data_IF_938465898420
#
_entry.id   IF_938465898420
#
_cell.length_a   1.000
_cell.length_b   1.000
_cell.length_c   1.000
_cell.angle_alpha   90.00
_cell.angle_beta   90.00
_cell.angle_gamma   90.00
#
_symmetry.space_group_name_H-M   'P 1'
#
loop_
_entity.id
_entity.type
_entity.pdbx_description
1 polymer ?
#
# COMPACT_ATOMS: atom_id res chain seq x y z
N UNK A 1 77.05 -27.26 -48.78
CA UNK A 1 77.02 -25.35 -48.45
C UNK A 1 75.67 -25.47 -47.58
N UNK A 2 75.62 -24.78 -46.15
CA UNK A 2 74.45 -24.24 -45.46
C UNK A 2 72.84 -24.26 -46.35
N UNK A 3 72.01 -24.28 -45.45
CA UNK A 3 70.75 -23.87 -45.68
C UNK A 3 69.66 -24.91 -45.72
N UNK A 4 68.62 -25.66 -44.49
CA UNK A 4 68.33 -25.17 -42.85
C UNK A 4 67.12 -23.98 -42.89
N UNK A 5 65.97 -24.38 -42.61
CA UNK A 5 64.71 -23.80 -42.17
C UNK A 5 63.94 -23.42 -43.46
N UNK A 6 62.12 -23.60 -43.45
CA UNK A 6 61.39 -24.61 -42.35
C UNK A 6 59.95 -24.24 -43.04
N UNK A 7 58.47 -24.66 -43.14
CA UNK A 7 57.86 -25.24 -41.57
C UNK A 7 57.99 -26.60 -41.26
N UNK A 8 56.53 -26.46 -40.04
CA UNK A 8 55.72 -27.88 -39.87
C UNK A 8 54.47 -27.83 -40.86
N UNK A 9 54.27 -28.92 -41.15
CA UNK A 9 52.57 -29.74 -41.81
C UNK A 9 52.02 -29.89 -40.15
N UNK A 10 50.60 -29.31 -40.41
CA UNK A 10 49.61 -29.26 -39.23
C UNK A 10 48.93 -30.98 -38.83
N UNK A 11 49.08 -31.04 -37.27
CA UNK A 11 48.27 -32.03 -36.83
C UNK A 11 47.56 -31.80 -35.83
N UNK A 12 46.29 -31.16 -36.11
CA UNK A 12 45.23 -30.42 -35.08
C UNK A 12 45.25 -31.15 -33.54
N UNK A 13 44.86 -30.32 -32.76
CA UNK A 13 45.34 -30.41 -31.00
C UNK A 13 43.81 -31.48 -30.80
N UNK A 14 44.22 -32.37 -30.09
CA UNK A 14 43.50 -33.04 -29.16
C UNK A 14 44.18 -32.53 -27.53
N UNK A 15 42.90 -32.47 -26.64
CA UNK A 15 43.39 -32.19 -25.30
C UNK A 15 42.27 -30.76 -25.20
N UNK A 16 40.94 -30.66 -25.91
CA UNK A 16 40.12 -29.44 -25.52
C UNK A 16 38.89 -30.57 -24.71
N UNK A 17 39.37 -31.17 -23.55
CA UNK A 17 38.48 -32.32 -23.29
C UNK A 17 38.06 -32.34 -21.80
N UNK A 18 39.09 -31.32 -21.14
CA UNK A 18 38.67 -31.26 -19.65
C UNK A 18 37.79 -30.18 -19.23
N UNK A 19 36.38 -30.69 -19.28
CA UNK A 19 35.50 -30.59 -19.02
C UNK A 19 34.98 -30.18 -17.93
N UNK A 20 35.21 -28.41 -17.79
CA UNK A 20 34.88 -27.85 -16.47
C UNK A 20 33.10 -28.01 -16.23
N UNK A 21 32.96 -28.94 -15.46
CA UNK A 21 32.02 -29.19 -14.75
C UNK A 21 31.68 -27.46 -14.00
N UNK A 22 31.60 -26.73 -14.32
CA UNK A 22 31.29 -25.73 -13.39
C UNK A 22 29.95 -25.93 -12.56
N UNK A 23 29.82 -26.78 -11.86
CA UNK A 23 28.46 -26.97 -11.20
C UNK A 23 28.27 -25.23 -11.03
N UNK A 24 26.96 -24.71 -12.18
CA UNK A 24 26.60 -23.33 -12.21
C UNK A 24 25.41 -24.06 -11.19
N UNK A 25 25.27 -23.91 -9.27
CA UNK A 25 24.60 -23.69 -8.64
C UNK A 25 24.04 -22.45 -9.23
N UNK A 26 23.11 -22.96 -9.76
CA UNK A 26 21.81 -21.78 -10.04
C UNK A 26 21.38 -21.54 -8.84
N UNK A 27 21.10 -20.40 -8.27
CA UNK A 27 20.70 -20.14 -6.89
C UNK A 27 19.22 -20.73 -6.70
N UNK A 28 18.64 -21.29 -6.45
CA UNK A 28 16.87 -21.75 -6.28
C UNK A 28 16.63 -20.35 -5.93
N UNK A 29 16.04 -19.88 -6.91
CA UNK A 29 14.99 -18.70 -7.13
C UNK A 29 14.06 -19.33 -6.13
N UNK A 30 14.02 -19.21 -4.84
CA UNK A 30 13.11 -19.83 -3.63
C UNK A 30 11.88 -18.78 -4.25
N UNK A 31 10.74 -18.78 -5.17
CA UNK A 31 9.79 -17.93 -5.35
C UNK A 31 9.11 -17.75 -4.02
N UNK A 32 9.40 -17.07 -3.09
CA UNK A 32 8.91 -16.32 -2.12
C UNK A 32 7.68 -16.90 -1.93
N UNK A 33 7.09 -17.81 -1.18
CA UNK A 33 5.61 -18.34 -0.93
C UNK A 33 4.85 -17.15 -0.41
N UNK A 34 4.11 -16.96 -1.72
CA UNK A 34 2.95 -16.04 -1.53
C UNK A 34 2.09 -16.33 -0.39
N UNK A 35 2.20 -15.83 0.52
CA UNK A 35 1.25 -15.62 1.96
C UNK A 35 0.69 -14.75 2.05
N UNK A 36 -0.41 -16.20 1.74
CA UNK A 36 -1.97 -15.84 1.69
C UNK A 36 -2.48 -15.27 3.14
N UNK A 37 -1.51 -14.71 3.93
CA UNK A 37 -2.10 -13.66 4.97
C UNK A 37 -2.09 -11.76 4.17
N UNK A 38 -3.44 -11.62 4.88
CA UNK A 38 -4.01 -10.18 4.40
C UNK A 38 -4.04 -9.39 6.06
N UNK A 39 -3.08 -8.40 6.16
CA UNK A 39 -3.23 -7.45 7.07
C UNK A 39 -4.30 -6.27 7.16
N UNK A 40 -5.13 -6.38 8.04
CA UNK A 40 -6.21 -5.17 8.03
C UNK A 40 -6.04 -4.35 9.29
N UNK A 41 -5.67 -3.30 9.17
CA UNK A 41 -6.34 -2.03 10.48
C UNK A 41 -7.35 -1.59 10.44
N UNK A 42 -8.40 -1.31 11.50
CA UNK A 42 -9.18 -0.66 11.40
C UNK A 42 -9.37 0.25 12.68
N UNK A 43 -9.23 1.26 12.57
CA UNK A 43 -8.91 2.05 13.13
C UNK A 43 -9.64 3.42 13.23
N UNK A 44 -10.41 4.34 14.14
CA UNK A 44 -11.20 5.61 14.39
C UNK A 44 -9.89 6.24 15.07
N UNK A 45 -9.17 7.38 14.30
CA UNK A 45 -8.62 8.38 14.17
C UNK A 45 -9.10 9.74 15.27
N UNK A 46 -10.13 10.20 15.09
CA UNK A 46 -10.42 11.20 16.42
C UNK A 46 -10.37 12.00 15.50
N UNK A 47 -10.55 12.05 14.10
CA UNK A 47 -9.73 13.68 13.33
C UNK A 47 -8.35 13.49 13.59
N UNK A 48 -7.57 12.40 13.81
CA UNK A 48 -6.22 12.89 13.74
C UNK A 48 -5.27 13.28 14.79
N UNK A 49 -6.68 13.66 16.01
CA UNK A 49 -6.36 13.75 17.40
C UNK A 49 -5.76 12.69 18.00
N UNK A 50 -4.45 13.17 18.96
CA UNK A 50 -3.84 11.83 19.88
C UNK A 50 -4.82 11.99 21.09
N UNK A 51 -4.35 10.93 22.09
CA UNK A 51 -4.23 11.29 23.40
C UNK A 51 -4.38 12.05 24.15
N UNK A 52 -2.69 12.61 23.46
CA UNK A 52 -2.29 14.43 23.93
C UNK A 52 -3.16 15.59 24.14
N UNK A 53 -4.31 15.28 23.23
CA UNK A 53 -4.97 16.33 22.64
C UNK A 53 -4.79 16.99 21.44
N UNK A 54 -3.87 16.32 20.78
CA UNK A 54 -3.31 17.25 19.86
C UNK A 54 -3.46 16.47 18.13
N UNK A 55 -3.73 16.89 17.40
CA UNK A 55 -3.92 16.80 16.25
C UNK A 55 -2.60 16.78 15.59
N UNK A 56 -1.81 15.63 14.64
CA UNK A 56 -1.13 15.47 14.26
C UNK A 56 -1.05 14.43 13.05
N UNK A 57 -1.53 14.68 11.74
CA UNK A 57 -1.76 13.56 10.95
C UNK A 57 -0.44 13.10 10.45
N UNK A 58 0.75 13.56 11.02
CA UNK A 58 1.89 12.99 10.28
C UNK A 58 2.59 11.83 11.32
N UNK A 59 1.42 12.03 12.57
CA UNK A 59 2.01 10.85 13.88
C UNK A 59 1.22 9.98 13.56
N UNK A 60 -0.31 10.02 12.82
CA UNK A 60 -1.44 9.33 12.65
C UNK A 60 -0.28 8.48 11.02
N UNK A 61 -0.23 8.76 10.43
CA UNK A 61 0.57 8.27 9.03
C UNK A 61 1.89 7.55 9.46
N UNK A 62 2.90 7.84 10.55
CA UNK A 62 3.46 6.95 10.53
C UNK A 62 3.28 5.71 11.81
N UNK A 63 1.89 5.73 12.47
CA UNK A 63 1.39 4.71 13.55
C UNK A 63 0.68 3.49 12.57
N UNK A 64 -0.16 4.50 11.45
CA UNK A 64 -0.88 3.41 10.47
C UNK A 64 0.92 2.54 9.50
N UNK A 65 1.80 3.13 9.25
CA UNK A 65 3.30 3.04 8.69
C UNK A 65 3.78 1.43 9.18
N UNK A 66 3.71 1.50 10.48
CA UNK A 66 4.18 1.09 12.08
C UNK A 66 3.18 -0.80 11.93
N UNK A 67 2.33 -0.79 11.53
CA UNK A 67 1.53 -1.66 11.59
C UNK A 67 1.36 -2.55 10.45
N UNK A 68 2.34 -2.00 9.48
CA UNK A 68 2.61 -2.41 8.26
C UNK A 68 1.12 -3.46 7.55
N UNK A 69 0.30 -2.70 7.07
CA UNK A 69 -1.37 -3.14 7.08
C UNK A 69 -1.27 -3.13 4.61
N UNK A 70 -1.90 -4.38 4.83
CA UNK A 70 -2.40 -4.50 3.20
C UNK A 70 -3.64 -3.08 2.72
N UNK A 71 -4.66 -3.24 3.52
CA UNK A 71 -5.76 -2.32 3.42
C UNK A 71 -6.10 -1.75 5.39
N UNK A 72 -6.52 -0.45 5.14
CA UNK A 72 -6.82 0.30 6.36
C UNK A 72 -8.40 0.58 6.56
N UNK A 73 -9.11 0.70 7.17
CA UNK A 73 -10.24 1.35 7.12
C UNK A 73 -10.23 2.36 8.37
N UNK A 74 -10.55 3.30 8.08
CA UNK A 74 -10.57 4.28 8.81
C UNK A 74 -11.92 4.94 9.16
N UNK A 75 -12.36 5.38 10.32
CA UNK A 75 -13.36 6.28 10.92
C UNK A 75 -12.92 7.69 11.12
N UNK A 76 -14.37 8.79 11.34
CA UNK A 76 -13.52 9.92 11.54
C UNK A 76 -12.55 10.46 11.20
N UNK A 77 -12.46 10.59 9.54
CA UNK A 77 -11.98 11.03 8.97
C UNK A 77 -12.67 12.72 8.76
N UNK A 78 -12.05 13.42 8.59
CA UNK A 78 -12.38 14.94 8.24
C UNK A 78 -11.34 15.52 6.61
N UNK A 79 -12.55 16.12 6.14
CA UNK A 79 -11.84 16.68 4.62
C UNK A 79 -12.70 18.20 4.67
N UNK A 80 -11.44 18.89 5.22
CA UNK A 80 -11.85 20.39 4.55
C UNK A 80 -13.42 21.16 6.21
N UNK A 81 -12.78 20.54 7.26
CA UNK A 81 -13.60 20.23 8.71
C UNK A 81 -12.62 21.60 9.03
N UNK A 82 -13.29 22.65 9.92
CA UNK A 82 -12.64 23.91 10.41
C UNK A 82 -11.82 23.24 11.75
N UNK A 83 -12.00 22.14 12.46
CA UNK A 83 -11.09 21.29 13.84
C UNK A 83 -9.57 20.90 12.97
N UNK A 84 -9.87 20.12 11.97
CA UNK A 84 -8.71 19.67 11.52
C UNK A 84 -7.42 20.78 10.59
N UNK A 85 -7.94 22.47 10.76
CA UNK A 85 -7.36 23.10 9.88
C UNK A 85 -7.67 23.16 8.55
N UNK A 86 -8.59 22.98 8.18
CA UNK A 86 -9.16 21.99 6.92
C UNK A 86 -8.59 21.46 6.11
N UNK A 87 -8.24 20.37 6.49
CA UNK A 87 -6.72 19.55 5.97
C UNK A 87 -7.88 18.73 5.20
N UNK A 88 -7.24 18.21 4.35
CA UNK A 88 -7.61 17.05 3.50
C UNK A 88 -7.32 15.66 4.14
N UNK A 89 -7.74 15.16 4.75
CA UNK A 89 -6.75 13.69 5.99
C UNK A 89 -6.60 12.72 5.05
N UNK A 90 -8.07 12.66 4.60
CA UNK A 90 -7.62 11.43 3.61
C UNK A 90 -6.48 11.25 2.35
N UNK A 91 -6.64 12.42 1.23
CA UNK A 91 -5.36 12.81 0.66
C UNK A 91 -3.94 12.88 1.39
N UNK A 92 -4.16 13.37 2.16
CA UNK A 92 -2.79 13.69 2.96
C UNK A 92 -2.17 12.36 3.62
N UNK A 93 -2.91 11.77 4.34
CA UNK A 93 -2.51 10.18 4.61
C UNK A 93 -2.13 9.43 3.47
N UNK A 94 -2.95 9.56 2.34
CA UNK A 94 -2.19 8.77 1.52
C UNK A 94 -1.46 8.94 0.86
N UNK A 95 -0.66 10.46 0.83
CA UNK A 95 0.83 11.06 0.52
C UNK A 95 1.85 10.26 1.47
N UNK A 96 1.35 10.35 2.94
CA UNK A 96 2.30 10.02 4.31
C UNK A 96 2.38 8.81 4.07
N UNK A 97 1.53 8.02 3.61
CA UNK A 97 1.80 6.62 3.86
C UNK A 97 2.38 5.85 2.27
N UNK A 98 1.97 6.18 1.21
CA UNK A 98 2.19 6.10 -0.17
C UNK A 98 0.84 5.13 -0.83
N UNK A 99 0.01 4.97 0.44
CA UNK A 99 -1.02 4.04 -0.14
C UNK A 99 -2.85 4.66 -0.88
N UNK A 100 -2.90 4.01 -1.69
CA UNK A 100 -3.86 4.50 -2.47
C UNK A 100 -5.22 4.76 -1.50
N UNK A 101 -6.10 5.58 -1.64
CA UNK A 101 -7.12 6.33 -0.56
C UNK A 101 -8.38 6.44 -1.45
N UNK A 102 -9.95 5.82 -1.00
CA UNK A 102 -11.25 6.35 -1.06
C UNK A 102 -11.61 7.28 -0.04
N UNK A 103 -12.66 7.75 0.22
CA UNK A 103 -13.38 8.79 1.23
C UNK A 103 -14.61 8.85 0.52
N UNK A 104 -15.58 7.77 1.54
CA UNK A 104 -16.94 7.97 1.89
C UNK A 104 -17.52 8.89 2.38
N UNK A 105 -17.83 9.99 2.24
CA UNK A 105 -18.38 11.18 3.38
C UNK A 105 -19.39 10.60 4.26
N UNK A 106 -19.57 10.68 5.80
CA UNK A 106 -20.63 10.44 6.50
C UNK A 106 -21.64 11.91 6.19
N UNK A 107 -20.49 13.05 6.87
CA UNK A 107 -21.85 14.02 7.24
C UNK A 107 -20.99 15.21 6.61
N UNK A 108 -22.08 16.17 6.51
CA UNK A 108 -21.18 17.82 6.25
C UNK A 108 -20.98 17.91 8.03
N UNK A 109 -19.86 18.68 8.22
CA UNK A 109 -19.39 18.88 9.59
C UNK A 109 -18.58 20.07 9.63
N UNK A 110 -18.88 21.53 10.43
CA UNK A 110 -17.90 22.74 10.37
C UNK A 110 -17.57 23.39 9.25
N UNK A 111 -18.96 23.24 8.02
CA UNK A 111 -18.32 23.65 6.94
C UNK A 111 -16.78 22.43 5.38
N UNK A 112 -16.97 21.42 6.35
CA UNK A 112 -16.35 20.17 5.56
C UNK A 112 -17.37 19.03 5.18
N UNK A 113 -16.38 17.99 5.48
CA UNK A 113 -17.20 16.63 5.48
C UNK A 113 -16.65 16.04 6.42
N UNK A 114 -17.21 14.99 7.38
CA UNK A 114 -16.76 14.47 8.03
C UNK A 114 -17.14 12.78 7.50
N UNK A 115 -16.08 11.93 7.50
CA UNK A 115 -16.55 10.46 6.91
C UNK A 115 -15.76 9.55 7.21
N UNK A 116 -15.66 8.20 6.43
CA UNK A 116 -14.54 7.14 6.65
C UNK A 116 -13.97 7.40 5.45
N UNK A 117 -12.83 6.56 6.02
CA UNK A 117 -12.20 6.46 4.06
C UNK A 117 -11.37 5.12 4.25
N UNK A 118 -10.97 4.32 2.90
CA UNK A 118 -10.18 2.91 2.90
C UNK A 118 -8.62 3.17 1.91
N UNK A 119 -7.70 3.13 2.69
CA UNK A 119 -6.57 2.81 2.59
C UNK A 119 -6.27 1.20 1.36
N UNK A 120 -5.30 1.43 0.76
CA UNK A 120 -5.22 -0.31 0.41
C UNK A 120 -3.64 0.14 -0.77
N UNK A 121 -2.56 -0.49 -0.95
CA UNK A 121 -1.85 -1.00 -1.55
C UNK A 121 -2.13 -1.79 -2.74
N UNK A 122 -3.48 -3.00 -2.67
CA UNK A 122 -4.09 -3.67 -3.85
C UNK A 122 -4.57 -2.70 -4.72
N UNK A 123 -4.47 -3.51 -5.88
CA UNK A 123 -5.78 -3.16 -6.81
C UNK A 123 -7.24 -2.55 -6.51
N UNK A 124 -8.26 -1.42 -6.92
CA UNK A 124 -9.15 -1.11 -6.27
C UNK A 124 -9.61 -1.01 -8.00
N UNK A 125 -10.64 -2.15 -7.66
CA UNK A 125 -11.39 -2.36 -9.12
C UNK A 125 -12.81 -1.60 -8.83
N UNK A 126 -13.33 -1.81 -8.07
CA UNK A 126 -14.67 -1.01 -7.68
C UNK A 126 -14.76 -0.31 -6.80
N UNK A 127 -15.64 0.72 -6.16
CA UNK A 127 -15.49 1.51 -5.03
C UNK A 127 -17.13 2.39 -5.42
N UNK A 128 -18.12 1.12 -3.81
CA UNK A 128 -19.38 1.48 -3.62
C UNK A 128 -19.53 2.10 -2.55
N UNK A 129 -20.21 3.33 -1.88
CA UNK A 129 -20.57 3.74 -1.06
C UNK A 129 -21.96 3.49 -0.50
N UNK A 130 -22.22 2.49 0.81
CA UNK A 130 -23.64 2.10 0.98
C UNK A 130 -23.90 3.25 1.86
N UNK A 131 -24.86 4.08 1.42
CA UNK A 131 -26.22 4.52 2.40
C UNK A 131 -26.97 3.64 3.60
N UNK A 132 -26.45 3.54 4.79
CA UNK A 132 -27.61 2.80 5.42
C UNK A 132 -29.06 3.09 5.24
N UNK A 133 -30.12 2.26 5.72
CA UNK A 133 -31.29 2.00 5.80
C UNK A 133 -31.80 2.88 6.85
N UNK A 134 -32.56 3.69 6.29
CA UNK A 134 -33.21 4.62 7.41
C UNK A 134 -34.20 3.26 8.52
N UNK A 135 -34.43 3.79 9.66
CA UNK A 135 -34.99 2.95 10.70
C UNK A 135 -36.04 4.25 11.46
N UNK A 136 -37.25 4.17 12.17
CA UNK A 136 -38.04 4.39 13.31
C UNK A 136 -37.29 5.66 14.08
N UNK A 137 -35.80 5.11 14.66
CA UNK A 137 -34.93 5.61 15.28
C UNK A 137 -34.22 6.99 14.58
N UNK A 138 -34.27 6.83 13.45
CA UNK A 138 -33.93 8.39 12.57
C UNK A 138 -35.27 8.78 11.71
N UNK A 139 -35.97 10.28 12.84
CA UNK A 139 -36.92 10.44 12.14
C UNK A 139 -36.51 11.43 11.11
N UNK A 140 -35.42 12.18 11.13
CA UNK A 140 -34.87 13.05 10.39
C UNK A 140 -34.02 12.70 9.17
N UNK A 141 -34.39 12.90 7.97
CA UNK A 141 -33.27 12.77 6.94
C UNK A 141 -32.05 13.17 6.91
N UNK A 142 -30.99 13.23 7.97
CA UNK A 142 -29.48 13.38 8.13
C UNK A 142 -28.97 12.38 7.37
N UNK A 143 -28.93 11.82 6.53
CA UNK A 143 -28.17 10.30 5.63
C UNK A 143 -26.57 10.89 5.96
N UNK A 144 -25.88 9.71 6.78
CA UNK A 144 -24.81 9.71 6.74
C UNK A 144 -24.29 8.58 6.76
N UNK A 145 -23.43 8.43 5.15
CA UNK A 145 -23.33 6.78 4.86
C UNK A 145 -22.10 6.66 5.68
N UNK A 146 -22.11 5.18 6.66
CA UNK A 146 -21.22 4.76 7.56
C UNK A 146 -20.40 4.02 7.05
N UNK A 147 -20.26 3.24 5.98
CA UNK A 147 -19.40 2.32 5.04
C UNK A 147 -19.20 2.72 4.10
N UNK A 148 -17.93 2.17 3.37
CA UNK A 148 -17.72 2.12 2.02
C UNK A 148 -16.89 0.58 1.68
N UNK A 149 -17.28 -0.35 1.38
CA UNK A 149 -16.59 -1.34 1.19
C UNK A 149 -17.60 -2.04 0.23
N UNK A 150 -17.44 -2.22 -1.31
CA UNK A 150 -17.36 -3.67 -2.05
C UNK A 150 -16.65 -2.88 -3.86
#
# INVERSE_FOLDING_TARGET
MKNQYCYQCSLIPLILGLLLITFCTAPELHGAEKSNKLRVLCYNIHYGQGMDGKYNIKRLAEAIKATNPDIVALQEVDVHVKRSGRVHEAKELSKLTGMKVRFGPTQHYEGGLFGNAVLTNLPILDVHIQPLPYTESTPERTTYPRAAIA
#
